data_IF_367113577412
#
_entry.id   IF_367113577412
#
_cell.length_a   1.000
_cell.length_b   1.000
_cell.length_c   1.000
_cell.angle_alpha   90.00
_cell.angle_beta   90.00
_cell.angle_gamma   90.00
#
_symmetry.space_group_name_H-M   'P 1'
#
loop_
_entity.id
_entity.type
_entity.pdbx_description
1 polymer ?
#
# COMPACT_ATOMS: atom_id res chain seq x y z
N UNK A 1 2.29 -22.14 0.96
CA UNK A 1 1.74 -20.79 0.58
C UNK A 1 3.25 -19.62 0.89
N UNK A 2 3.82 -19.31 0.05
CA UNK A 2 5.23 -18.25 0.62
C UNK A 2 4.45 -16.89 0.62
N UNK A 3 5.08 -16.69 1.90
CA UNK A 3 5.44 -14.84 2.49
C UNK A 3 6.37 -14.64 2.38
N UNK A 4 6.22 -13.56 2.13
CA UNK A 4 7.59 -12.84 1.61
C UNK A 4 7.52 -11.09 2.56
N UNK A 5 8.40 -11.59 3.38
CA UNK A 5 8.36 -10.04 4.03
C UNK A 5 9.47 -8.95 4.12
N UNK A 6 8.83 -7.48 4.06
CA UNK A 6 10.17 -6.53 4.45
C UNK A 6 11.28 -7.09 5.50
N UNK A 7 12.38 -6.87 5.08
CA UNK A 7 13.65 -6.97 5.92
C UNK A 7 14.92 -6.24 5.69
N UNK A 8 14.03 -4.46 5.98
CA UNK A 8 14.94 -3.85 6.27
C UNK A 8 14.17 -2.77 7.53
N UNK A 9 14.94 -2.42 8.48
CA UNK A 9 14.29 -2.05 9.15
C UNK A 9 14.56 -0.28 9.08
N UNK A 10 13.84 -0.04 8.25
CA UNK A 10 14.07 1.71 7.76
C UNK A 10 13.01 1.56 6.27
N UNK A 11 12.56 3.15 6.13
CA UNK A 11 11.95 3.54 4.89
C UNK A 11 12.55 2.81 3.95
N UNK A 12 12.24 2.86 2.59
CA UNK A 12 12.41 2.07 1.28
C UNK A 12 11.26 2.32 0.36
N UNK A 13 11.53 1.79 -0.95
CA UNK A 13 10.97 1.49 -2.63
C UNK A 13 10.24 -0.03 -1.86
N UNK A 14 9.24 -0.02 -2.29
CA UNK A 14 8.81 -1.31 -2.39
C UNK A 14 9.21 -1.99 -3.51
N UNK A 15 9.60 -1.48 -4.90
CA UNK A 15 9.57 -2.10 -6.10
C UNK A 15 11.66 -2.73 -5.95
N UNK A 16 11.54 -2.25 -4.75
CA UNK A 16 13.58 -3.09 -4.87
C UNK A 16 13.52 -4.27 -4.33
N UNK A 17 13.92 -4.89 -4.79
CA UNK A 17 14.34 -6.52 -4.65
C UNK A 17 14.97 -7.06 -3.37
N UNK A 18 15.96 -6.21 -3.49
CA UNK A 18 16.81 -6.64 -2.03
C UNK A 18 15.97 -6.05 -0.25
N UNK A 19 15.05 -5.58 -0.45
CA UNK A 19 14.51 -4.59 0.90
C UNK A 19 13.37 -6.28 1.12
N UNK A 20 13.62 -6.55 0.38
CA UNK A 20 12.69 -8.30 0.66
C UNK A 20 13.05 -9.20 0.92
N UNK A 21 12.74 -10.00 2.17
CA UNK A 21 13.60 -11.09 2.65
C UNK A 21 13.93 -12.13 1.59
N UNK A 22 13.27 -12.66 0.57
CA UNK A 22 13.02 -13.46 -0.29
C UNK A 22 13.88 -13.11 -1.98
N UNK A 23 14.54 -11.70 -2.06
CA UNK A 23 15.88 -11.22 -2.80
C UNK A 23 14.65 -10.93 -3.90
N UNK A 24 13.35 -10.81 -3.99
CA UNK A 24 12.79 -10.59 -5.09
C UNK A 24 11.34 -9.85 -4.90
N UNK A 25 10.70 -9.03 -5.85
CA UNK A 25 9.34 -8.82 -5.51
C UNK A 25 8.04 -9.94 -5.13
N UNK A 26 6.96 -9.29 -4.61
CA UNK A 26 5.78 -10.06 -3.94
C UNK A 26 5.39 -10.52 -5.54
N UNK A 27 5.04 -11.90 -5.48
CA UNK A 27 3.87 -11.76 -6.75
C UNK A 27 1.92 -12.09 -6.39
N UNK A 28 1.45 -12.80 -7.30
CA UNK A 28 0.10 -12.90 -6.74
C UNK A 28 -0.16 -14.26 -6.19
N UNK A 29 0.57 -14.92 -5.70
CA UNK A 29 1.00 -15.98 -4.93
C UNK A 29 1.52 -16.03 -3.40
N UNK A 30 2.35 -14.83 -3.59
CA UNK A 30 2.74 -14.31 -2.13
C UNK A 30 1.81 -13.61 -1.39
N UNK A 31 1.77 -14.34 -0.23
CA UNK A 31 1.26 -13.00 1.13
C UNK A 31 2.68 -11.96 1.64
N UNK A 32 2.15 -10.41 1.34
CA UNK A 32 3.37 -9.80 1.51
C UNK A 32 3.31 -8.93 2.98
N UNK A 33 4.40 -9.24 3.82
CA UNK A 33 4.10 -8.33 4.74
C UNK A 33 5.35 -7.54 5.08
N UNK A 34 4.90 -6.22 5.58
CA UNK A 34 5.60 -5.13 5.83
C UNK A 34 4.92 -5.10 7.64
N UNK A 35 6.49 -5.22 8.39
CA UNK A 35 6.04 -5.12 10.01
C UNK A 35 7.44 -4.90 10.88
N UNK A 36 8.13 -4.10 10.58
CA UNK A 36 9.42 -3.53 11.25
C UNK A 36 9.23 -3.48 12.40
N UNK A 37 10.62 -3.30 13.15
CA UNK A 37 10.19 -2.73 14.73
C UNK A 37 9.78 -1.79 15.06
N UNK A 38 10.24 -1.12 14.23
CA UNK A 38 9.35 0.95 14.42
C UNK A 38 8.96 1.07 13.71
N UNK A 39 8.01 2.15 13.49
CA UNK A 39 7.13 2.47 12.20
C UNK A 39 8.14 3.14 11.55
N UNK A 40 7.59 2.95 10.08
CA UNK A 40 8.32 3.13 8.76
C UNK A 40 7.52 3.52 7.51
N UNK A 41 8.08 4.30 6.41
CA UNK A 41 7.30 4.55 5.44
C UNK A 41 7.87 3.98 4.53
N UNK A 42 6.93 2.39 3.48
CA UNK A 42 7.31 1.79 2.86
C UNK A 42 6.56 3.00 1.46
N UNK A 43 7.49 2.96 0.64
CA UNK A 43 7.04 3.79 -0.84
C UNK A 43 6.86 2.59 -1.78
N UNK A 44 5.68 2.93 -2.82
CA UNK A 44 5.31 1.91 -3.96
C UNK A 44 4.83 3.19 -5.27
N UNK A 45 6.00 3.32 -5.56
CA UNK A 45 6.04 5.22 -6.54
C UNK A 45 5.10 4.88 -7.98
N UNK A 46 5.77 3.62 -8.48
CA UNK A 46 5.28 3.43 -10.07
C UNK A 46 5.35 1.84 -10.58
N UNK A 47 4.46 1.11 -11.55
CA UNK A 47 4.38 -0.07 -11.82
C UNK A 47 3.15 -0.09 -11.51
N UNK A 48 3.07 -1.92 -11.20
CA UNK A 48 2.13 -2.74 -10.45
C UNK A 48 2.49 -3.69 -10.17
N UNK A 49 2.27 -3.95 -9.07
CA UNK A 49 2.12 -4.89 -7.99
C UNK A 49 0.60 -5.69 -7.67
N UNK A 50 0.90 -7.44 -7.94
CA UNK A 50 0.10 -8.02 -7.75
C UNK A 50 0.47 -9.28 -6.96
N UNK A 51 -0.55 -9.12 -5.69
CA UNK A 51 -0.40 -9.95 -4.22
C UNK A 51 -1.43 -10.42 -4.08
N UNK A 52 -1.22 -11.59 -3.21
CA UNK A 52 -2.38 -12.19 -2.66
C UNK A 52 -3.11 -11.95 -1.05
N UNK A 53 -2.04 -11.57 -0.70
CA UNK A 53 -2.89 -10.41 0.59
C UNK A 53 -1.10 -9.92 0.70
N UNK A 54 -1.85 -8.43 1.72
CA UNK A 54 -0.93 -8.15 1.93
C UNK A 54 -1.36 -7.28 3.78
N UNK A 55 -0.02 -7.39 4.38
CA UNK A 55 -0.37 -7.50 6.26
C UNK A 55 0.89 -6.36 6.01
N UNK A 56 0.19 -5.01 6.67
CA UNK A 56 0.95 -4.00 6.99
C UNK A 56 1.10 -3.35 8.53
N UNK A 57 1.76 -3.37 9.55
CA UNK A 57 2.13 -3.50 11.08
C UNK A 57 1.76 -2.07 11.06
N UNK A 58 2.75 -1.38 12.13
CA UNK A 58 2.18 -0.26 12.78
C UNK A 58 3.07 0.61 11.59
N UNK A 59 3.27 0.26 10.18
CA UNK A 59 4.16 1.03 9.32
C UNK A 59 3.01 1.98 8.09
N UNK A 60 3.65 2.57 7.53
CA UNK A 60 2.85 4.05 6.83
C UNK A 60 3.40 3.39 5.27
N UNK A 61 2.23 2.97 4.83
CA UNK A 61 1.93 2.48 3.25
C UNK A 61 2.04 3.35 2.69
N UNK A 62 2.84 4.17 1.38
CA UNK A 62 2.59 4.75 0.29
C UNK A 62 2.46 4.48 -1.19
N UNK A 63 1.17 4.45 -1.79
CA UNK A 63 1.13 4.01 -3.20
C UNK A 63 1.15 4.90 -3.85
N UNK A 64 1.42 5.44 -4.97
CA UNK A 64 1.17 6.01 -6.32
C UNK A 64 1.18 4.83 -7.73
N UNK A 65 1.44 4.18 -7.33
CA UNK A 65 1.28 2.77 -8.36
C UNK A 65 0.49 1.97 -8.21
N UNK A 66 0.32 0.89 -9.30
CA UNK A 66 -0.75 0.28 -9.21
C UNK A 66 -0.78 -0.72 -8.07
N UNK A 67 -1.81 -1.89 -7.35
CA UNK A 67 -1.33 -2.14 -5.78
C UNK A 67 -2.78 -3.13 -6.29
N UNK A 68 -2.70 -4.20 -6.87
CA UNK A 68 -3.93 -5.61 -7.10
C UNK A 68 -4.07 -6.76 -6.02
N UNK A 69 -4.79 -7.05 -4.94
CA UNK A 69 -4.72 -7.77 -3.92
C UNK A 69 -5.62 -8.70 -4.47
N UNK A 70 -5.47 -9.57 -4.42
CA UNK A 70 -6.45 -11.30 -5.22
C UNK A 70 -7.14 -12.01 -4.67
N UNK A 71 -7.16 -11.67 -3.33
CA UNK A 71 -7.69 -12.60 -2.00
C UNK A 71 -8.44 -11.28 -1.22
N UNK A 72 -9.12 -11.73 -0.21
CA UNK A 72 -9.67 -10.59 0.67
C UNK A 72 -8.38 -10.99 1.55
N UNK A 73 -7.80 -9.64 2.30
CA UNK A 73 -6.45 -10.18 2.96
C UNK A 73 -5.77 -8.60 2.67
N UNK A 74 -6.16 -7.76 3.08
CA UNK A 74 -5.28 -6.80 3.17
C UNK A 74 -5.78 -5.56 4.46
N UNK A 75 -4.53 -5.96 5.34
CA UNK A 75 -4.44 -5.18 6.78
C UNK A 75 -3.44 -4.31 6.89
N UNK A 76 -4.21 -3.23 7.05
CA UNK A 76 -2.82 -1.96 7.80
C UNK A 76 -3.29 -1.73 9.06
N UNK A 77 -2.50 -2.25 9.84
CA UNK A 77 -2.53 -1.54 11.19
C UNK A 77 -1.68 0.26 11.40
N UNK A 78 -1.35 0.52 10.79
CA UNK A 78 -0.89 2.03 10.24
C UNK A 78 -1.16 2.96 9.11
N UNK A 79 -0.63 3.66 8.80
CA UNK A 79 -1.69 4.64 7.50
C UNK A 79 -1.12 4.03 6.23
N UNK A 80 -2.25 3.80 5.36
CA UNK A 80 -1.89 3.73 4.17
C UNK A 80 -2.49 4.84 3.54
N UNK A 81 -1.61 5.68 2.02
CA UNK A 81 -1.73 6.50 1.95
C UNK A 81 -1.69 6.47 0.49
N UNK A 82 -2.79 6.82 -0.47
CA UNK A 82 -3.03 6.93 -1.86
C UNK A 82 -3.14 8.29 -2.76
N UNK A 83 -1.73 8.08 -2.82
CA UNK A 83 -1.31 9.80 -3.50
C UNK A 83 -1.54 9.37 -5.26
N UNK A 84 -1.37 8.42 -5.34
CA UNK A 84 -2.07 8.13 -6.73
C UNK A 84 -1.91 6.71 -7.31
N UNK A 85 -2.35 6.49 -8.70
CA UNK A 85 -2.73 4.84 -9.36
C UNK A 85 -3.96 4.72 -8.50
N UNK A 86 -4.33 3.00 -8.30
CA UNK A 86 -4.93 2.09 -8.13
C UNK A 86 -4.68 1.11 -7.27
N UNK A 87 -5.34 0.85 -5.75
CA UNK A 87 -5.33 0.03 -5.43
C UNK A 87 -7.28 -1.24 -5.44
N UNK A 88 -6.35 -1.63 -6.01
CA UNK A 88 -7.63 -3.08 -6.28
C UNK A 88 -7.71 -4.15 -5.37
N UNK A 89 -8.89 -4.15 -4.53
CA UNK A 89 -9.00 -5.41 -3.59
C UNK A 89 -10.71 -6.45 -4.46
N UNK A 90 -9.18 -7.54 -5.35
CA UNK A 90 -10.32 -8.78 -5.70
C UNK A 90 -10.96 -9.40 -4.61
N UNK A 91 -12.32 -9.71 -4.57
CA UNK A 91 -13.17 -10.83 -3.84
C UNK A 91 -13.55 -10.14 -2.51
N UNK A 92 -13.44 -8.65 -1.96
CA UNK A 92 -14.04 -7.90 -1.20
C UNK A 92 -15.41 -8.19 -1.66
N UNK A 93 -16.62 -8.14 -1.03
CA UNK A 93 -18.02 -7.77 -1.48
C UNK A 93 -17.76 -5.90 -2.08
N UNK A 94 -18.45 -5.76 -3.04
CA UNK A 94 -18.89 -4.34 -2.89
C UNK A 94 -19.43 -3.71 -1.50
N UNK A 95 -18.35 -2.81 -0.82
CA UNK A 95 -18.01 -2.35 0.35
C UNK A 95 -17.14 -1.19 -0.23
N UNK A 96 -17.67 -0.49 -0.89
CA UNK A 96 -17.25 1.44 -0.78
C UNK A 96 -15.62 1.26 -0.46
N UNK A 97 -14.87 1.18 -1.58
CA UNK A 97 -13.83 1.93 -2.35
C UNK A 97 -13.69 3.39 -1.57
N UNK A 98 -12.88 3.75 -0.52
CA UNK A 98 -12.69 5.60 -0.81
C UNK A 98 -11.59 5.61 -1.28
N UNK A 99 -11.75 6.16 -2.59
CA UNK A 99 -10.96 6.61 -3.27
C UNK A 99 -10.57 7.97 -2.54
N UNK A 100 -9.98 8.08 -1.45
CA UNK A 100 -9.47 9.22 -0.61
C UNK A 100 -8.54 10.22 -1.89
N UNK A 101 -9.23 11.19 -2.68
CA UNK A 101 -8.44 11.97 -3.20
C UNK A 101 -8.12 13.17 -2.34
N UNK A 102 -6.84 13.59 -1.27
CA UNK A 102 -6.50 14.43 -0.94
C UNK A 102 -5.83 15.62 -1.80
N UNK A 103 -6.47 16.37 -2.25
CA UNK A 103 -5.99 17.76 -2.67
C UNK A 103 -6.77 18.53 -2.61
N UNK A 104 -6.81 19.40 -1.32
CA UNK A 104 -7.03 20.82 -1.75
C UNK A 104 -8.46 21.53 -1.32
N UNK A 105 -8.60 21.94 0.12
CA UNK A 105 -9.21 22.54 0.38
C UNK A 105 -8.76 24.15 -0.28
N UNK A 106 -9.28 24.98 -1.30
CA UNK A 106 -8.98 26.34 -1.25
C UNK A 106 -10.23 27.11 -0.56
N UNK A 107 -10.15 27.80 0.53
CA UNK A 107 -11.25 28.44 1.06
C UNK A 107 -10.98 29.43 0.35
N UNK A 108 -12.18 30.40 0.11
CA UNK A 108 -12.52 32.11 -0.22
C UNK A 108 -12.57 31.96 -1.97
N UNK A 109 -14.28 32.33 -1.81
CA UNK A 109 -14.90 33.39 -2.54
C UNK A 109 -16.62 33.36 -2.74
N UNK A 110 -17.00 33.87 -1.36
CA UNK A 110 -18.63 34.24 -1.60
C UNK A 110 -18.23 36.02 -1.68
N UNK A 111 -18.73 36.71 -2.54
CA UNK A 111 -19.20 37.71 -2.68
C UNK A 111 -20.85 37.96 -2.84
N UNK A 112 -21.42 37.80 -1.39
CA UNK A 112 -22.13 38.96 -0.97
C UNK A 112 -23.66 39.65 -1.51
N UNK A 113 -24.71 38.75 -0.82
CA UNK A 113 -25.76 39.97 -1.05
C UNK A 113 -26.95 40.44 -1.55
#
# INVERSE_FOLDING_TARGET
MPTIRWNVDADGDWATATDWDLGRLPDNRDNAVIDTADPHTVTFSTGTAKVKTITVGADTFVVSGGLFISRLGANFGGLLSVTGGQVSLVGAAPSNIVSAFATGESPSSMPAR
#
